data_IF_479823297198
#
_entry.id   IF_479823297198
#
_cell.length_a   1.000
_cell.length_b   1.000
_cell.length_c   1.000
_cell.angle_alpha   90.00
_cell.angle_beta   90.00
_cell.angle_gamma   90.00
#
_symmetry.space_group_name_H-M   'P 1'
#
loop_
_entity.id
_entity.type
_entity.pdbx_description
1 polymer ?
#
# COMPACT_ATOMS: atom_id res chain seq x y z
N UNK A 1 20.73 -7.30 11.64
CA UNK A 1 20.35 -8.14 10.94
C UNK A 1 19.32 -9.12 11.45
N UNK A 2 17.97 -8.86 10.53
CA UNK A 2 17.32 -10.17 10.79
C UNK A 2 17.46 -11.67 11.02
N UNK A 3 17.47 -12.23 12.09
CA UNK A 3 17.82 -13.55 11.57
C UNK A 3 16.26 -14.03 11.55
N UNK A 4 16.12 -14.40 10.56
CA UNK A 4 15.72 -15.96 10.45
C UNK A 4 15.56 -16.02 8.72
N UNK A 5 16.73 -16.50 8.83
CA UNK A 5 17.13 -17.69 7.61
C UNK A 5 17.03 -18.96 8.78
N UNK A 6 15.77 -19.62 7.97
CA UNK A 6 15.14 -21.31 8.21
C UNK A 6 14.27 -20.85 9.16
N UNK A 7 12.44 -20.87 8.66
CA UNK A 7 12.35 -21.80 8.74
C UNK A 7 10.74 -21.86 7.99
N UNK A 8 10.26 -22.70 6.96
CA UNK A 8 9.19 -23.47 5.93
C UNK A 8 8.36 -23.24 7.27
N UNK A 9 6.74 -23.06 6.83
CA UNK A 9 5.56 -23.67 7.60
C UNK A 9 6.07 -22.88 9.52
N UNK A 10 5.40 -21.66 9.62
CA UNK A 10 4.78 -21.40 10.82
C UNK A 10 4.32 -20.58 10.55
N UNK A 11 3.01 -20.07 10.50
CA UNK A 11 2.26 -18.50 11.87
C UNK A 11 2.95 -17.20 11.32
N UNK A 12 2.74 -16.03 10.55
CA UNK A 12 3.16 -15.16 10.84
C UNK A 12 2.91 -14.27 12.00
N UNK A 13 2.89 -14.82 13.38
CA UNK A 13 2.79 -13.79 14.35
C UNK A 13 3.44 -12.96 14.14
N UNK A 14 2.63 -11.14 13.73
CA UNK A 14 3.08 -9.74 13.92
C UNK A 14 3.34 -9.86 15.41
N UNK A 15 4.56 -10.02 16.44
CA UNK A 15 4.52 -9.44 17.54
C UNK A 15 5.24 -8.22 17.18
N UNK A 16 5.04 -7.18 17.90
CA UNK A 16 5.43 -5.50 18.29
C UNK A 16 7.03 -6.08 18.97
N UNK A 17 8.14 -6.09 18.29
CA UNK A 17 9.63 -6.39 19.26
C UNK A 17 8.97 -4.94 19.96
N UNK A 18 9.42 -4.94 20.65
CA UNK A 18 9.26 -4.01 22.08
C UNK A 18 8.85 -2.96 21.91
N UNK A 19 7.45 -3.19 21.89
CA UNK A 19 6.48 -1.96 21.38
C UNK A 19 6.65 -1.13 20.84
N UNK A 20 7.13 -1.48 19.34
CA UNK A 20 7.82 -0.56 17.84
C UNK A 20 7.46 -1.71 16.60
N UNK A 21 6.63 -1.45 15.77
CA UNK A 21 6.22 -2.23 14.97
C UNK A 21 7.56 -2.24 13.71
N UNK A 22 7.67 -3.36 13.69
CA UNK A 22 8.99 -3.35 12.66
C UNK A 22 9.20 -2.44 11.19
N UNK A 23 9.62 -1.11 11.35
CA UNK A 23 9.57 -0.09 10.48
C UNK A 23 10.17 -1.02 9.09
N UNK A 24 11.10 -2.35 9.37
CA UNK A 24 11.87 -2.74 7.60
C UNK A 24 10.44 -3.81 7.62
N UNK A 25 9.55 -4.25 8.07
CA UNK A 25 8.05 -5.37 7.38
C UNK A 25 6.97 -4.44 6.32
N UNK A 26 7.23 -3.16 7.37
CA UNK A 26 6.17 -2.95 5.76
C UNK A 26 7.09 -1.91 4.78
N UNK A 27 8.65 -1.41 5.09
CA UNK A 27 8.89 -1.25 3.51
C UNK A 27 9.65 -1.90 2.86
N UNK A 28 9.80 -3.68 3.27
CA UNK A 28 10.03 -5.11 2.76
C UNK A 28 8.56 -5.03 2.18
N UNK A 29 7.29 -5.06 2.63
CA UNK A 29 6.21 -5.77 1.91
C UNK A 29 5.54 -4.53 0.73
N UNK A 30 6.03 -3.58 0.83
CA UNK A 30 6.27 -2.69 -0.24
C UNK A 30 7.14 -2.87 -1.22
N UNK A 31 8.61 -3.21 -1.11
CA UNK A 31 9.45 -3.56 -1.95
C UNK A 31 8.91 -4.45 -2.36
N UNK A 32 8.31 -5.65 -1.84
CA UNK A 32 8.26 -7.00 -2.42
C UNK A 32 6.82 -7.04 -3.72
N UNK A 33 6.14 -6.72 -3.12
CA UNK A 33 4.91 -6.09 -4.23
C UNK A 33 5.63 -5.41 -5.33
N UNK A 34 6.42 -4.32 -5.17
CA UNK A 34 6.74 -3.67 -6.61
C UNK A 34 7.71 -4.94 -7.00
N UNK A 35 8.57 -5.61 -6.68
CA UNK A 35 9.55 -6.62 -6.97
C UNK A 35 7.97 -7.85 -7.92
N UNK A 36 7.48 -7.96 -7.34
CA UNK A 36 6.26 -8.96 -7.80
C UNK A 36 5.75 -8.40 -9.28
N UNK A 37 5.22 -7.57 -9.06
CA UNK A 37 4.03 -6.63 -10.31
C UNK A 37 5.21 -6.10 -11.33
N UNK A 38 6.85 -5.74 -11.18
CA UNK A 38 7.52 -5.53 -11.99
C UNK A 38 8.16 -6.92 -12.80
N UNK A 39 7.80 -7.89 -12.59
CA UNK A 39 8.22 -8.61 -13.21
C UNK A 39 7.37 -9.02 -14.32
N UNK A 40 5.90 -8.34 -14.05
CA UNK A 40 5.05 -8.43 -15.32
C UNK A 40 4.48 -7.26 -16.10
N UNK A 41 4.15 -6.06 -15.81
CA UNK A 41 4.63 -4.95 -16.09
C UNK A 41 5.73 -4.08 -16.67
N UNK A 42 6.84 -4.57 -15.90
CA UNK A 42 8.04 -4.01 -15.73
C UNK A 42 7.84 -2.53 -14.90
N UNK A 43 9.23 -1.68 -14.79
CA UNK A 43 9.17 -0.44 -13.81
C UNK A 43 7.90 0.02 -13.47
N UNK A 44 7.65 0.22 -11.84
CA UNK A 44 6.05 1.33 -12.18
C UNK A 44 7.06 2.27 -11.96
N UNK A 45 6.10 3.74 -12.57
CA UNK A 45 6.19 4.98 -12.55
C UNK A 45 7.63 5.48 -11.80
N UNK A 46 7.85 6.59 -11.83
CA UNK A 46 8.92 7.21 -10.77
C UNK A 46 8.07 8.27 -10.04
N UNK A 47 7.48 8.59 -10.81
CA UNK A 47 6.11 9.72 -10.22
C UNK A 47 5.03 8.87 -9.12
N UNK A 48 5.41 9.37 -7.97
CA UNK A 48 4.98 9.00 -6.74
C UNK A 48 3.10 9.84 -6.65
N UNK A 49 3.51 11.09 -6.91
CA UNK A 49 2.26 11.92 -6.23
C UNK A 49 1.43 12.98 -7.83
N UNK A 50 0.98 11.64 -8.89
CA UNK A 50 0.74 11.90 -10.07
C UNK A 50 -0.88 13.84 -9.32
N UNK A 51 -0.42 14.57 -10.46
CA UNK A 51 -0.64 15.88 -10.96
C UNK A 51 -2.30 16.10 -9.88
N UNK A 52 -3.09 14.95 -10.97
CA UNK A 52 -4.47 14.63 -10.26
C UNK A 52 -4.72 14.62 -8.85
N UNK A 53 -3.85 14.00 -8.24
CA UNK A 53 -4.05 13.57 -6.67
C UNK A 53 -3.51 14.65 -5.68
N UNK A 54 -3.50 16.69 -6.46
CA UNK A 54 -3.50 17.59 -5.50
C UNK A 54 -4.66 18.30 -5.25
N UNK A 55 -4.84 18.85 -4.38
CA UNK A 55 -6.56 19.53 -4.02
C UNK A 55 -5.92 20.91 -2.99
N UNK A 56 -6.93 21.63 -2.92
CA UNK A 56 -6.60 22.82 -1.92
C UNK A 56 -6.15 22.38 -0.34
N UNK A 57 -6.44 21.17 0.01
CA UNK A 57 -5.91 21.03 1.13
C UNK A 57 -4.56 20.11 0.84
N UNK A 58 -4.05 19.48 -0.35
CA UNK A 58 -3.32 18.52 -0.23
C UNK A 58 -2.63 19.27 -1.84
N UNK A 59 -1.76 20.33 -1.44
CA UNK A 59 -1.11 20.92 -2.79
C UNK A 59 -0.06 20.33 -3.75
N UNK A 60 0.58 19.73 -2.67
CA UNK A 60 1.41 18.75 -3.02
C UNK A 60 1.30 17.37 -3.86
N UNK A 61 0.19 17.01 -3.72
CA UNK A 61 -0.72 15.83 -4.14
C UNK A 61 -0.83 14.59 -2.73
N UNK A 62 -1.74 13.60 -2.75
CA UNK A 62 -1.40 12.04 -2.20
C UNK A 62 -0.57 11.94 -2.82
N UNK A 63 -0.02 10.74 -2.01
CA UNK A 63 0.72 9.83 -2.62
C UNK A 63 0.27 8.04 -2.75
N UNK A 64 0.77 7.61 -4.27
CA UNK A 64 0.86 6.26 -4.63
C UNK A 64 1.71 5.51 -4.31
N UNK A 65 1.73 4.04 -3.92
CA UNK A 65 2.53 3.29 -2.91
C UNK A 65 3.42 2.57 -4.35
N UNK A 66 2.64 2.26 -5.52
CA UNK A 66 2.97 1.56 -6.82
C UNK A 66 1.56 1.92 -7.46
N UNK A 67 2.24 2.63 -9.07
CA UNK A 67 1.73 3.51 -10.01
C UNK A 67 2.04 3.25 -11.10
N UNK A 68 1.03 2.59 -12.37
CA UNK A 68 1.08 1.97 -13.48
C UNK A 68 0.37 3.35 -14.29
N UNK A 69 0.57 4.18 -14.69
CA UNK A 69 -0.05 5.01 -15.85
C UNK A 69 -0.70 4.59 -17.27
N UNK A 70 0.33 3.84 -17.64
CA UNK A 70 -0.09 3.05 -19.04
C UNK A 70 -0.82 2.31 -19.33
N UNK A 71 -1.47 1.46 -17.82
CA UNK A 71 -2.46 0.34 -17.59
C UNK A 71 -3.45 0.79 -16.80
N UNK A 72 -3.53 2.29 -16.43
CA UNK A 72 -4.74 2.81 -15.01
C UNK A 72 -4.62 2.71 -14.08
N UNK A 73 -3.26 2.04 -13.56
CA UNK A 73 -3.83 0.95 -12.00
C UNK A 73 -2.35 1.62 -11.14
N UNK A 74 -3.07 1.69 -9.95
CA UNK A 74 -2.37 1.94 -9.04
C UNK A 74 -2.54 0.55 -8.06
N UNK A 75 -1.58 0.84 -7.03
CA UNK A 75 -1.62 -0.07 -5.55
C UNK A 75 -1.13 0.37 -4.66
N UNK A 76 -2.37 0.29 -3.16
CA UNK A 76 -1.51 0.44 -2.06
C UNK A 76 -1.56 -0.51 -1.34
N UNK A 77 -0.72 -0.20 -0.16
CA UNK A 77 -0.09 -1.44 0.34
C UNK A 77 -1.02 -0.55 2.20
N UNK A 78 -1.49 -1.46 2.61
CA UNK A 78 -2.49 -1.05 3.89
C UNK A 78 -2.21 -1.84 5.18
N UNK A 79 -1.67 -1.31 5.64
CA UNK A 79 -1.06 -1.58 7.43
C UNK A 79 -2.56 -1.44 8.27
N UNK A 80 -1.83 -2.08 9.31
CA UNK A 80 -3.47 -2.50 10.24
C UNK A 80 -3.21 -0.71 10.85
N UNK A 81 -2.57 0.00 10.53
CA UNK A 81 -2.98 1.26 10.89
C UNK A 81 -4.50 2.01 10.03
N UNK A 82 -4.62 1.58 8.69
CA UNK A 82 -6.09 1.83 8.10
C UNK A 82 -7.18 1.12 8.60
N UNK A 83 -7.13 0.20 8.85
CA UNK A 83 -7.83 -0.67 9.54
C UNK A 83 -8.81 -0.22 10.66
N UNK A 84 -7.63 0.19 12.17
CA UNK A 84 -7.95 0.41 13.09
C UNK A 84 -7.32 1.53 13.83
N UNK A 85 -8.03 2.14 14.17
CA UNK A 85 -7.23 3.06 15.21
C UNK A 85 -6.21 2.27 16.42
N UNK A 86 -5.18 2.60 15.94
CA UNK A 86 -3.48 2.02 17.12
C UNK A 86 -3.13 3.68 17.51
N UNK A 87 -2.81 3.89 18.52
CA UNK A 87 -2.07 5.22 19.33
C UNK A 87 -1.36 5.33 18.90
N UNK A 88 0.22 4.36 18.38
CA UNK A 88 1.55 4.49 18.03
C UNK A 88 1.02 5.06 16.73
N UNK A 89 0.26 4.90 15.83
CA UNK A 89 0.04 5.30 14.67
C UNK A 89 -0.46 6.59 14.15
N UNK A 90 -1.48 6.81 15.32
CA UNK A 90 -2.30 7.72 15.26
C UNK A 90 -1.64 8.94 15.81
N UNK A 91 -0.21 8.70 17.11
CA UNK A 91 -0.18 9.83 17.89
C UNK A 91 -1.03 10.02 19.17
N UNK A 92 -1.73 9.24 19.26
CA UNK A 92 -2.23 9.35 20.63
C UNK A 92 -4.00 10.06 19.78
N UNK A 93 -4.01 10.61 19.08
CA UNK A 93 -5.35 11.46 18.43
C UNK A 93 -6.16 10.63 17.30
N UNK A 94 -7.20 10.24 17.91
CA UNK A 94 -8.28 9.24 17.07
C UNK A 94 -8.85 10.33 15.73
N UNK A 95 -8.52 11.72 16.34
CA UNK A 95 -8.74 12.49 14.47
C UNK A 95 -8.41 11.71 13.54
N UNK A 96 -6.71 11.45 14.08
CA UNK A 96 -5.55 11.18 12.83
C UNK A 96 -5.85 9.90 11.72
N UNK A 97 -6.92 8.84 12.58
CA UNK A 97 -7.22 7.75 12.19
C UNK A 97 -8.46 8.39 11.23
N UNK A 98 -9.62 9.04 11.39
CA UNK A 98 -10.63 9.40 10.63
C UNK A 98 -9.58 10.81 9.26
N UNK A 99 -9.16 11.36 9.47
CA UNK A 99 -8.16 12.56 8.96
C UNK A 99 -7.40 11.28 7.47
N UNK A 100 -7.13 10.14 8.11
CA UNK A 100 -6.58 9.07 7.14
C UNK A 100 -7.39 8.27 6.45
N UNK A 101 -8.69 7.84 7.16
CA UNK A 101 -9.78 7.30 5.78
C UNK A 101 -10.22 8.35 5.02
N UNK A 102 -10.29 9.66 5.49
CA UNK A 102 -10.73 10.75 4.42
C UNK A 102 -9.78 10.66 3.42
N UNK A 103 -8.33 10.42 3.72
CA UNK A 103 -7.56 11.03 2.39
C UNK A 103 -7.37 9.20 1.63
N UNK A 104 -7.86 8.32 2.40
CA UNK A 104 -7.82 7.15 1.34
C UNK A 104 -8.66 7.09 0.53
N UNK A 105 -10.49 8.01 0.96
CA UNK A 105 -11.42 8.12 0.47
C UNK A 105 -11.27 9.12 -1.22
N UNK A 106 -10.77 9.90 -0.54
CA UNK A 106 -10.54 11.15 -1.73
C UNK A 106 -9.25 10.77 -2.57
N UNK A 107 -8.21 10.24 -2.35
CA UNK A 107 -7.66 9.27 -3.05
C UNK A 107 -8.47 8.14 -3.94
N UNK A 108 -8.99 7.62 -3.89
CA UNK A 108 -10.23 6.34 -4.31
C UNK A 108 -10.89 7.33 -5.22
N UNK A 109 -11.75 8.61 -4.91
CA UNK A 109 -12.38 9.51 -5.67
C UNK A 109 -11.62 9.91 -7.12
N UNK A 110 -10.46 10.59 -6.99
CA UNK A 110 -9.54 11.48 -7.51
C UNK A 110 -8.83 10.33 -8.39
N UNK A 111 -8.90 8.91 -8.29
CA UNK A 111 -8.35 7.81 -9.09
C UNK A 111 -9.44 7.63 -9.80
N UNK A 112 -10.46 7.05 -9.49
CA UNK A 112 -11.53 7.04 -10.51
C UNK A 112 -11.70 7.75 -11.49
N UNK A 113 -11.73 9.21 -10.85
CA UNK A 113 -12.35 10.40 -11.58
C UNK A 113 -11.41 10.69 -13.04
N UNK A 114 -9.80 9.87 -13.06
CA UNK A 114 -9.05 9.97 -13.29
C UNK A 114 -8.42 8.83 -14.27
N UNK A 115 -9.44 7.35 -14.43
CA UNK A 115 -9.92 6.40 -14.82
C UNK A 115 -8.99 5.46 -14.71
N UNK A 116 -8.08 5.92 -13.35
CA UNK A 116 -6.52 4.68 -12.26
C UNK A 116 -7.77 3.91 -11.23
N UNK A 117 -7.69 2.75 -11.97
CA UNK A 117 -8.15 1.42 -11.13
C UNK A 117 -7.28 1.86 -10.02
N UNK A 118 -7.55 1.63 -8.60
CA UNK A 118 -7.15 1.66 -7.66
C UNK A 118 -7.23 0.44 -6.46
N UNK A 119 -6.29 -0.78 -7.23
CA UNK A 119 -6.30 -1.68 -5.79
C UNK A 119 -5.42 -1.96 -4.24
N UNK A 120 -6.02 -2.80 -3.62
CA UNK A 120 -4.98 -2.68 -2.47
C UNK A 120 -4.42 -4.15 -1.98
N UNK A 121 -3.20 -4.00 -1.23
CA UNK A 121 -2.81 -5.44 -0.28
C UNK A 121 -2.36 -5.18 1.05
N UNK A 122 -3.59 -5.75 1.65
CA UNK A 122 -3.45 -5.75 2.82
C UNK A 122 -2.14 -6.34 3.62
N UNK A 123 -2.38 -6.06 4.68
CA UNK A 123 -0.88 -6.37 5.64
C UNK A 123 -0.54 -7.87 5.85
N UNK A 124 -1.77 -8.51 6.09
CA UNK A 124 -2.14 -9.97 6.09
C UNK A 124 -1.88 -10.90 5.26
N UNK A 125 -2.57 -10.61 3.71
CA UNK A 125 -2.31 -10.95 2.50
C UNK A 125 -1.22 -11.45 2.16
N UNK A 126 -1.06 -12.79 1.31
CA UNK A 126 0.13 -12.60 0.57
C UNK A 126 0.15 -12.50 -1.00
N UNK A 127 1.22 -11.37 -0.76
CA UNK A 127 1.84 -10.39 -1.99
C UNK A 127 1.50 -10.76 -3.01
N UNK A 128 2.22 -12.16 -3.86
CA UNK A 128 2.32 -13.23 -4.84
C UNK A 128 0.93 -13.82 -5.24
N UNK A 129 -0.14 -13.63 -4.47
CA UNK A 129 -1.36 -14.33 -4.86
C UNK A 129 -2.12 -13.04 -5.05
N UNK A 130 -2.31 -11.91 -4.22
CA UNK A 130 -3.25 -10.90 -4.83
C UNK A 130 -2.87 -9.82 -5.63
N UNK A 131 -1.89 -10.00 -5.56
CA UNK A 131 -0.92 -9.11 -6.62
C UNK A 131 -1.50 -9.91 -8.35
N UNK A 132 -1.27 -11.23 -8.33
CA UNK A 132 -1.80 -12.04 -9.47
C UNK A 132 -3.36 -12.13 -9.94
N UNK A 133 -3.92 -11.96 -8.82
CA UNK A 133 -5.51 -12.13 -8.87
C UNK A 133 -5.69 -10.61 -9.27
N UNK A 134 -5.22 -9.59 -8.52
CA UNK A 134 -5.51 -8.08 -9.30
C UNK A 134 -5.39 -8.02 -10.63
N UNK A 135 -4.22 -8.64 -11.39
CA UNK A 135 -3.54 -8.59 -12.54
C UNK A 135 -4.40 -9.24 -13.19
N UNK A 136 -4.97 -10.27 -12.83
CA UNK A 136 -5.97 -11.33 -14.16
C UNK A 136 -7.15 -10.54 -14.15
N UNK A 137 -7.89 -9.93 -12.76
CA UNK A 137 -9.30 -9.98 -12.62
C UNK A 137 -8.94 -8.53 -14.02
N UNK A 138 -8.19 -7.48 -14.47
CA UNK A 138 -7.62 -6.65 -15.25
C UNK A 138 -7.34 -7.25 -16.34
N UNK A 139 -6.93 -8.20 -16.48
CA UNK A 139 -7.14 -8.93 -17.99
C UNK A 139 -5.76 -8.52 -18.66
N UNK A 140 -4.56 -8.51 -17.38
CA UNK A 140 -2.82 -7.38 -17.79
C UNK A 140 -2.30 -8.97 -18.27
N UNK A 141 -2.42 -9.68 -17.43
CA UNK A 141 -2.00 -10.90 -17.75
C UNK A 141 -3.13 -12.55 -17.95
#
# INVERSE_FOLDING_TARGET
MCHHILDNILSITRIPLRGTWCPFCSKFKRDLCREIISKYLGPPSKIRRPNFLKTSEHPMGLELDIYYPEYGLAIEIHGVQHEKYIKFFHRGDPNNFIKQQERDQLKKELCEENWIVLRYVWYYEDPHVIILEHLRELGLI
#
